data_IF_132407140572
#
_entry.id   IF_132407140572
#
_cell.length_a   1.000
_cell.length_b   1.000
_cell.length_c   1.000
_cell.angle_alpha   90.00
_cell.angle_beta   90.00
_cell.angle_gamma   90.00
#
_symmetry.space_group_name_H-M   'P 1'
#
loop_
_entity.id
_entity.type
_entity.pdbx_description
1 polymer ?
#
# COMPACT_ATOMS: atom_id res chain seq x y z
N UNK A 1 -3.39 -4.39 -1.01
CA UNK A 1 -3.35 -3.84 0.23
C UNK A 1 -4.11 -3.35 0.96
N UNK A 2 -4.46 -2.96 1.88
CA UNK A 2 -5.49 -2.29 2.86
C UNK A 2 -4.09 -2.00 3.96
N UNK A 3 -3.97 -0.80 4.75
CA UNK A 3 -3.81 -0.49 5.84
C UNK A 3 -4.42 1.09 6.36
N UNK A 4 -3.47 1.20 7.51
CA UNK A 4 -4.16 2.24 8.57
C UNK A 4 -3.26 3.51 8.47
N UNK A 5 -3.88 4.79 8.28
CA UNK A 5 -3.05 5.98 7.94
C UNK A 5 -3.14 6.61 9.29
N UNK A 6 -2.13 6.92 10.27
CA UNK A 6 -2.50 7.96 11.16
C UNK A 6 -3.13 9.49 11.33
N UNK A 7 -3.21 9.92 12.14
CA UNK A 7 -3.38 11.26 12.14
C UNK A 7 -2.21 12.37 12.51
N UNK A 8 -2.43 13.31 11.26
CA UNK A 8 -1.47 14.48 11.41
C UNK A 8 -0.41 14.82 12.41
N UNK A 9 -1.16 15.06 13.81
CA UNK A 9 -0.48 14.90 14.58
C UNK A 9 0.33 13.57 15.14
N UNK A 10 -0.01 12.87 14.72
CA UNK A 10 0.53 11.34 15.39
C UNK A 10 1.73 11.22 14.14
N UNK A 11 1.22 11.26 12.89
CA UNK A 11 2.40 11.30 11.51
C UNK A 11 2.26 12.53 11.03
N UNK A 12 3.21 13.76 11.17
CA UNK A 12 3.13 15.32 10.23
C UNK A 12 3.22 14.76 9.14
N UNK A 13 4.51 13.82 8.39
CA UNK A 13 5.07 13.97 7.24
C UNK A 13 4.09 12.51 6.58
N UNK A 14 3.77 13.22 5.33
CA UNK A 14 2.90 11.80 4.76
C UNK A 14 3.66 10.94 4.00
N UNK A 15 2.94 9.46 4.47
CA UNK A 15 3.57 8.55 3.82
C UNK A 15 3.43 8.10 1.97
N UNK A 16 5.12 8.52 1.54
CA UNK A 16 5.30 7.90 -0.08
C UNK A 16 5.50 6.88 -0.14
N UNK A 17 4.62 5.96 -1.07
CA UNK A 17 5.00 4.65 -0.82
C UNK A 17 4.98 4.71 -2.53
N UNK A 18 5.93 3.38 -2.82
CA UNK A 18 6.19 2.88 -3.81
C UNK A 18 6.09 1.68 -4.42
N UNK A 19 5.11 1.09 -4.81
CA UNK A 19 4.71 -0.17 -5.38
C UNK A 19 5.18 -1.08 -6.66
N UNK A 20 5.67 -2.12 -6.40
CA UNK A 20 6.20 -3.09 -7.79
C UNK A 20 5.73 -4.30 -7.55
N UNK A 21 5.16 -4.74 -8.52
CA UNK A 21 4.43 -6.03 -8.83
C UNK A 21 5.85 -6.61 -9.94
N UNK A 22 6.46 -7.63 -9.68
CA UNK A 22 7.28 -8.38 -10.55
C UNK A 22 8.44 -7.78 -11.45
N UNK A 23 8.83 -6.82 -10.76
CA UNK A 23 9.68 -5.98 -11.17
C UNK A 23 9.16 -5.12 -12.47
N UNK A 24 7.40 -4.73 -11.89
CA UNK A 24 6.97 -3.75 -13.47
C UNK A 24 7.28 -2.41 -13.16
N UNK A 25 7.19 -1.16 -14.12
CA UNK A 25 7.45 0.20 -13.46
C UNK A 25 6.49 0.12 -11.74
N UNK A 26 7.28 1.06 -11.00
CA UNK A 26 6.50 1.09 -9.93
C UNK A 26 5.30 2.30 -9.79
N UNK A 27 4.91 2.00 -9.27
CA UNK A 27 2.99 2.96 -8.65
C UNK A 27 3.43 3.53 -7.44
N UNK A 28 3.23 4.87 -7.58
CA UNK A 28 3.60 6.13 -6.32
C UNK A 28 2.45 6.04 -6.05
N UNK A 29 2.23 6.41 -4.35
CA UNK A 29 1.06 6.94 -3.88
C UNK A 29 1.35 7.40 -2.42
N UNK A 30 0.56 8.52 -2.75
CA UNK A 30 0.72 9.61 -0.93
C UNK A 30 -0.04 9.13 -0.02
N UNK A 31 0.11 8.90 0.82
CA UNK A 31 -1.11 8.82 1.87
C UNK A 31 -1.81 10.35 2.18
N UNK A 32 -3.47 10.57 1.98
CA UNK A 32 -4.05 11.60 2.26
C UNK A 32 -3.64 12.18 4.15
N UNK A 33 -3.18 12.83 4.35
CA UNK A 33 -3.16 13.68 5.64
C UNK A 33 -4.57 14.14 5.95
N UNK A 34 -5.04 13.52 7.37
CA UNK A 34 -6.22 14.04 8.02
C UNK A 34 -5.81 14.56 9.82
N UNK A 35 -6.52 14.81 9.99
CA UNK A 35 -6.74 14.65 12.32
C UNK A 35 -7.47 13.28 12.39
N UNK A 36 -8.05 12.91 11.94
CA UNK A 36 -8.19 11.73 12.10
C UNK A 36 -8.00 10.47 11.56
N UNK A 37 -7.95 9.14 12.40
CA UNK A 37 -7.54 8.13 12.10
C UNK A 37 -8.25 7.52 10.65
N UNK A 38 -7.43 7.18 9.81
CA UNK A 38 -8.26 6.33 8.32
C UNK A 38 -7.72 5.08 8.22
N UNK A 39 -8.73 3.93 9.12
CA UNK A 39 -8.69 2.44 8.73
C UNK A 39 -8.82 1.89 7.89
N UNK A 40 -8.24 1.20 7.33
CA UNK A 40 -8.48 -0.09 6.62
C UNK A 40 -8.87 0.50 4.75
N UNK A 41 -8.19 1.38 4.82
CA UNK A 41 -7.90 1.85 3.46
C UNK A 41 -6.87 1.60 2.26
N UNK A 42 -7.68 1.42 0.84
CA UNK A 42 -7.06 0.63 -0.05
C UNK A 42 -5.82 1.41 -0.52
N UNK A 43 -4.62 0.64 -0.04
CA UNK A 43 -3.18 1.68 -0.25
C UNK A 43 -2.93 1.17 -2.20
N UNK A 44 -3.19 -0.26 -2.25
CA UNK A 44 -2.47 -0.73 -3.70
C UNK A 44 -3.82 -1.88 -4.00
N UNK A 45 -3.75 -1.78 -5.15
CA UNK A 45 -4.05 -2.86 -5.87
C UNK A 45 -4.12 -3.71 -7.64
N UNK A 46 -3.32 -4.34 -7.62
CA UNK A 46 -3.02 -4.88 -9.12
C UNK A 46 -3.82 -5.99 -9.36
N UNK A 47 -4.21 -6.31 -10.78
CA UNK A 47 -5.37 -6.81 -11.59
C UNK A 47 -4.27 -7.84 -12.28
N UNK A 48 -4.61 -9.48 -12.18
CA UNK A 48 -4.69 -10.32 -13.15
C UNK A 48 -3.25 -10.65 -13.20
N UNK A 49 -3.24 -11.76 -11.82
CA UNK A 49 -2.00 -12.59 -11.54
C UNK A 49 -1.81 -13.94 -12.12
N UNK A 50 -1.11 -14.16 -12.89
CA UNK A 50 -0.85 -15.98 -13.43
C UNK A 50 -0.94 -16.88 -12.03
N UNK A 51 -1.86 -17.35 -11.95
CA UNK A 51 -2.14 -18.59 -10.72
C UNK A 51 -1.07 -19.65 -10.73
N UNK A 52 -0.19 -19.90 -11.80
CA UNK A 52 0.88 -20.80 -12.15
C UNK A 52 2.42 -20.63 -11.57
N UNK A 53 2.13 -19.21 -11.20
CA UNK A 53 3.99 -18.72 -11.13
C UNK A 53 3.84 -18.22 -9.83
N UNK A 54 4.86 -18.17 -8.90
CA UNK A 54 5.40 -16.98 -7.54
C UNK A 54 5.64 -15.77 -8.21
N UNK A 55 4.62 -14.82 -7.44
CA UNK A 55 4.53 -13.48 -7.93
C UNK A 55 5.20 -12.82 -6.77
N UNK A 56 5.75 -11.98 -6.74
CA UNK A 56 6.37 -10.72 -5.61
C UNK A 56 5.93 -9.32 -5.68
N UNK A 57 5.42 -8.42 -4.87
CA UNK A 57 4.94 -7.34 -4.98
C UNK A 57 6.27 -6.78 -4.08
N UNK A 58 6.72 -5.81 -3.87
CA UNK A 58 7.51 -5.23 -3.59
C UNK A 58 7.18 -3.41 -2.85
N UNK A 59 7.28 -3.53 -1.85
CA UNK A 59 6.49 -2.09 -1.22
C UNK A 59 7.79 -1.54 -0.70
N UNK A 60 8.02 -0.16 -0.78
CA UNK A 60 9.10 0.75 -0.37
C UNK A 60 8.82 2.16 -0.06
N UNK A 61 8.55 2.33 0.86
CA UNK A 61 8.27 3.84 1.65
C UNK A 61 9.37 4.63 1.49
N UNK A 62 9.01 5.60 0.47
CA UNK A 62 10.54 6.38 0.05
C UNK A 62 10.19 7.91 0.87
N UNK A 63 9.31 8.21 1.85
CA UNK A 63 9.70 8.90 2.81
C UNK A 63 10.34 8.88 3.79
N UNK A 64 11.08 9.63 4.01
CA UNK A 64 11.84 9.78 5.13
C UNK A 64 11.39 10.08 6.52
N UNK A 65 11.25 9.40 7.20
CA UNK A 65 10.67 9.50 8.79
C UNK A 65 9.22 9.53 8.93
N UNK A 66 8.88 9.67 8.06
CA UNK A 66 6.98 8.85 7.56
C UNK A 66 6.65 7.60 8.16
N UNK A 67 5.77 7.24 8.81
CA UNK A 67 5.07 6.28 9.22
C UNK A 67 4.09 5.35 7.97
N UNK A 68 4.59 3.80 7.83
CA UNK A 68 3.60 3.44 7.58
C UNK A 68 3.45 2.07 8.25
N UNK A 69 1.80 2.00 8.04
CA UNK A 69 1.07 0.49 8.96
C UNK A 69 0.11 0.12 7.69
N UNK A 70 0.77 -1.04 7.68
CA UNK A 70 0.16 -2.07 6.88
C UNK A 70 -0.71 -3.09 7.53
N UNK A 71 -1.83 -3.48 7.12
CA UNK A 71 -3.29 -4.02 7.95
C UNK A 71 -2.96 -5.72 7.09
N UNK A 72 -3.20 -5.79 6.08
CA UNK A 72 -3.24 -6.97 5.43
C UNK A 72 -3.17 -7.28 3.64
N UNK A 73 -2.78 -7.72 3.40
CA UNK A 73 -2.61 -8.17 1.89
C UNK A 73 -3.24 -9.18 1.49
N UNK A 74 -4.54 -8.71 0.60
CA UNK A 74 -5.75 -9.67 0.15
C UNK A 74 -5.47 -10.32 -1.42
N UNK A 75 -6.06 -11.63 -1.70
CA UNK A 75 -5.46 -12.13 -2.80
C UNK A 75 -7.16 -12.31 -2.97
N UNK A 76 -7.81 -12.00 -4.27
CA UNK A 76 -8.69 -12.38 -4.70
C UNK A 76 -8.96 -13.06 -5.67
N UNK A 77 -9.55 -14.48 -5.43
CA UNK A 77 -9.40 -15.38 -6.86
C UNK A 77 -10.99 -15.07 -7.78
N UNK A 78 -10.65 -15.24 -9.00
CA UNK A 78 -12.09 -14.84 -10.24
C UNK A 78 -13.15 -15.84 -9.45
N UNK A 79 -14.23 -15.35 -9.42
CA UNK A 79 -15.14 -17.08 -9.37
C UNK A 79 -14.59 -17.99 -10.12
N UNK A 80 -15.62 -18.82 -9.01
CA UNK A 80 -15.96 -20.45 -9.98
C UNK A 80 -16.92 -20.54 -11.10
#
# INVERSE_FOLDING_TARGET
MYGTIPPTNSAPVPTQVSYTMDNSTPMMYVTPTTDDVQYNQLFFQYFTLDATIPHTLVVTNIAQDAQFYVDYVGIVLPPT
#
